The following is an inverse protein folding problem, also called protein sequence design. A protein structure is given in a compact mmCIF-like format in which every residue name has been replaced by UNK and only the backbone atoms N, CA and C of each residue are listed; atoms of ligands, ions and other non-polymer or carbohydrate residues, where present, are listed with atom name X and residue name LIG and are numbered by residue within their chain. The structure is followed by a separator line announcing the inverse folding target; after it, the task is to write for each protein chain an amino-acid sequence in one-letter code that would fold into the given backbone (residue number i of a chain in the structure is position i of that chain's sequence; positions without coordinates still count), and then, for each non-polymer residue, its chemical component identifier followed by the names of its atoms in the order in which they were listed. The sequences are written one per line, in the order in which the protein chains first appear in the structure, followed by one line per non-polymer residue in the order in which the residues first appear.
data_IF_433923269459
#
_entry.id   IF_433923269459
#
_cell.length_a   1.000
_cell.length_b   1.000
_cell.length_c   1.000
_cell.angle_alpha   90.00
_cell.angle_beta   90.00
_cell.angle_gamma   90.00
#
_symmetry.space_group_name_H-M   'P 1'
#
loop_
_entity.id
_entity.type
_entity.pdbx_description
1 polymer ?
#
# COMPACT_ATOMS: atom_id res chain seq x y z
N UNK A 1 6.27 -8.14 9.32
CA UNK A 1 6.47 -6.64 8.82
C UNK A 1 6.45 -6.34 7.36
N UNK A 2 5.87 -5.68 7.46
CA UNK A 2 5.94 -5.22 5.76
C UNK A 2 7.14 -4.86 4.90
N UNK A 3 7.39 -4.62 4.01
CA UNK A 3 8.85 -4.75 3.30
C UNK A 3 8.87 -3.08 3.15
N UNK A 4 9.88 -2.80 3.05
CA UNK A 4 10.24 -0.94 2.49
C UNK A 4 9.38 -0.86 1.53
N UNK A 5 9.47 -1.40 0.21
CA UNK A 5 8.58 -1.43 -1.05
C UNK A 5 7.49 -1.55 -0.84
N UNK A 6 6.33 -2.27 0.07
CA UNK A 6 5.26 -2.55 0.61
C UNK A 6 5.03 -0.91 1.16
N UNK A 7 5.63 -0.66 2.24
CA UNK A 7 5.54 0.46 2.84
C UNK A 7 5.18 1.61 1.95
N UNK A 8 6.35 2.20 1.06
CA UNK A 8 6.41 3.08 0.19
C UNK A 8 5.45 2.63 -1.18
N UNK A 9 5.25 1.69 -1.48
CA UNK A 9 3.48 1.07 -2.52
C UNK A 9 2.19 1.90 -2.05
N UNK A 10 1.87 1.28 -0.53
CA UNK A 10 1.02 1.81 0.25
C UNK A 10 0.83 3.27 0.16
N UNK A 11 1.83 3.80 0.60
CA UNK A 11 1.46 5.43 0.80
C UNK A 11 1.89 6.09 -1.07
N UNK A 12 2.29 5.87 -1.74
CA UNK A 12 2.43 6.19 -3.05
C UNK A 12 0.68 5.75 -3.61
N UNK A 13 -0.19 4.54 -3.28
CA UNK A 13 -1.43 3.89 -3.53
C UNK A 13 -2.43 5.49 -2.94
N UNK A 14 -2.15 5.36 -1.93
CA UNK A 14 -2.56 6.43 -0.91
C UNK A 14 -2.82 7.79 -1.41
N UNK A 15 -1.61 8.25 -1.77
CA UNK A 15 -1.89 9.93 -2.34
C UNK A 15 -2.04 9.85 -3.49
N UNK A 16 -2.16 8.86 -4.51
CA UNK A 16 -2.86 9.05 -6.14
C UNK A 16 -3.98 8.91 -5.84
N UNK A 17 -4.40 8.23 -4.97
CA UNK A 17 -5.82 8.23 -4.51
C UNK A 17 -6.37 9.67 -4.15
N UNK A 18 -5.59 10.38 -3.35
CA UNK A 18 -6.02 11.54 -3.05
C UNK A 18 -5.79 12.70 -3.39
N UNK A 19 -4.75 12.66 -4.63
CA UNK A 19 -4.99 13.62 -5.92
C UNK A 19 -6.17 13.43 -6.88
N UNK A 20 -6.34 12.30 -7.11
CA UNK A 20 -7.36 11.54 -7.96
C UNK A 20 -8.83 11.93 -7.68
N UNK A 21 -9.32 11.75 -6.11
CA UNK A 21 -10.19 12.27 -6.09
C UNK A 21 -10.64 13.68 -6.14
N UNK A 22 -9.23 14.94 -6.23
CA UNK A 22 -9.61 16.13 -6.41
C UNK A 22 -9.34 16.14 -7.85
N UNK A 23 -9.47 15.06 -9.19
CA UNK A 23 -9.65 15.06 -10.65
C UNK A 23 -8.18 15.56 -11.16
N UNK A 24 -7.24 15.05 -10.02
CA UNK A 24 -5.53 15.27 -10.63
C UNK A 24 -4.88 13.92 -10.79
N UNK A 25 -4.07 14.33 -12.09
CA UNK A 25 -3.16 12.71 -11.97
C UNK A 25 -1.61 13.71 -11.14
N UNK A 26 -0.85 12.68 -11.01
CA UNK A 26 0.50 12.85 -10.48
C UNK A 26 1.49 12.06 -11.61
N UNK A 27 2.45 13.05 -11.26
CA UNK A 27 3.76 12.40 -11.79
C UNK A 27 4.75 11.74 -10.88
N UNK A 28 5.70 10.80 -11.59
CA UNK A 28 6.47 10.19 -10.71
C UNK A 28 7.38 11.20 -10.30
N UNK A 29 7.75 12.17 -9.96
CA UNK A 29 8.92 13.16 -8.96
C UNK A 29 7.80 13.50 -7.92
N UNK A 30 6.72 14.02 -8.03
CA UNK A 30 5.94 14.51 -7.01
C UNK A 30 5.24 13.25 -6.19
N UNK A 31 5.12 12.43 -6.62
CA UNK A 31 5.02 10.97 -5.63
C UNK A 31 6.43 10.60 -4.92
N UNK A 32 6.97 10.49 -5.68
CA UNK A 32 8.60 10.10 -5.33
C UNK A 32 8.91 11.21 -3.75
N UNK A 33 8.39 12.29 -4.15
CA UNK A 33 8.88 13.53 -3.11
C UNK A 33 8.19 13.63 -2.01
N UNK A 34 6.45 12.89 -1.86
CA UNK A 34 5.49 13.30 -1.20
C UNK A 34 5.68 12.17 0.10
N UNK A 35 5.83 10.48 -0.90
CA UNK A 35 6.30 9.68 0.25
C UNK A 35 7.45 9.23 0.84
N UNK A 36 8.78 10.09 0.27
CA UNK A 36 9.54 10.19 0.94
C UNK A 36 10.88 8.95 -0.09
N UNK A 37 10.48 8.53 -0.85
CA UNK A 37 11.50 7.47 -1.55
C UNK A 37 12.29 8.06 -3.00
N UNK A 38 13.38 7.61 -2.91
CA UNK A 38 14.00 7.67 -4.28
C UNK A 38 13.15 7.87 -5.70
N UNK A 39 13.48 8.66 -6.77
CA UNK A 39 12.33 8.71 -7.70
C UNK A 39 12.66 7.06 -8.83
N UNK A 40 13.51 6.44 -9.20
CA UNK A 40 14.13 5.23 -9.44
C UNK A 40 13.71 4.03 -8.56
N UNK A 41 13.16 3.97 -7.36
CA UNK A 41 12.45 3.16 -6.28
C UNK A 41 11.00 3.13 -6.35
N UNK A 42 10.76 4.92 -6.71
CA UNK A 42 9.22 4.73 -6.76
C UNK A 42 8.83 4.28 -7.98
N UNK A 43 9.45 4.55 -9.33
CA UNK A 43 9.43 3.86 -10.83
C UNK A 43 9.42 2.46 -10.40
N UNK A 44 9.69 1.68 -9.65
CA UNK A 44 9.72 -0.04 -9.89
C UNK A 44 8.47 0.48 -9.11
N UNK A 45 7.85 0.33 -8.07
CA UNK A 45 6.67 0.64 -6.95
C UNK A 45 5.67 1.10 -7.90
N UNK A 46 5.57 1.68 -8.32
CA UNK A 46 4.24 2.14 -9.72
C UNK A 46 4.43 0.75 -10.94
N UNK A 47 5.21 0.54 -11.24
CA UNK A 47 5.50 -0.26 -12.31
C UNK A 47 4.65 -2.11 -11.89
N UNK A 48 4.82 -2.11 -10.28
CA UNK A 48 4.20 -2.97 -9.86
C UNK A 48 2.65 -3.24 -9.87
N UNK A 49 2.37 -1.77 -8.98
CA UNK A 49 1.06 -1.44 -8.99
C UNK A 49 0.50 -1.25 -9.87
N UNK A 50 0.57 -0.82 -10.98
CA UNK A 50 0.09 -0.65 -12.44
C UNK A 50 -0.50 -2.06 -13.06
N UNK A 51 1.06 -3.30 -13.20
CA UNK A 51 0.61 -4.22 -13.29
C UNK A 51 -0.13 -5.20 -12.92
N UNK A 52 -0.59 -5.13 -11.98
CA UNK A 52 -1.49 -5.33 -10.68
C UNK A 52 -2.82 -4.99 -10.76
N UNK A 53 -3.41 -3.70 -11.83
CA UNK A 53 -4.43 -2.74 -11.92
C UNK A 53 -4.70 -2.08 -10.55
N UNK A 54 -4.06 -1.89 -10.03
CA UNK A 54 -4.37 -0.74 -8.85
C UNK A 54 -4.11 0.85 -8.77
N UNK A 55 -3.60 1.30 -10.31
CA UNK A 55 -3.23 2.34 -10.54
C UNK A 55 -3.06 2.15 -11.99
N UNK A 56 -3.75 3.52 -12.55
CA UNK A 56 -3.55 3.70 -14.20
C UNK A 56 -2.56 4.28 -14.46
N UNK A 57 -1.83 4.36 -15.21
CA UNK A 57 -0.55 5.20 -15.91
C UNK A 57 -1.08 5.73 -17.33
N UNK A 58 -0.27 6.96 -17.25
CA UNK A 58 -1.03 7.67 -18.63
C UNK A 58 0.48 8.44 -19.39
N UNK A 59 1.03 7.46 -20.30
CA UNK A 59 1.69 8.64 -20.72
C UNK A 59 1.59 10.14 -21.68
N UNK A 60 2.62 10.89 -21.95
CA UNK A 60 2.99 11.85 -22.64
C UNK A 60 2.54 13.49 -22.08
N UNK A 61 2.40 14.28 -22.71
CA UNK A 61 2.13 15.53 -21.51
C UNK A 61 0.61 15.62 -20.93
N UNK A 62 0.64 16.14 -19.70
CA UNK A 62 -0.72 15.97 -18.75
C UNK A 62 -0.81 14.74 -18.37
N UNK A 63 0.25 13.34 -18.73
CA UNK A 63 0.38 12.32 -18.28
C UNK A 63 0.67 12.19 -16.63
N UNK A 64 0.47 10.81 -16.39
CA UNK A 64 0.63 10.67 -14.79
C UNK A 64 0.35 9.58 -14.25
N UNK A 65 0.02 9.39 -13.04
CA UNK A 65 -0.81 8.29 -12.53
C UNK A 65 -1.69 8.36 -11.38
N UNK A 66 -3.15 7.83 -11.77
CA UNK A 66 -4.36 8.42 -11.05
C UNK A 66 -5.36 7.02 -10.72
N UNK A 67 -5.99 6.94 -9.85
CA UNK A 67 -6.67 5.50 -9.59
C UNK A 67 -8.34 6.42 -9.65
N UNK A 68 -9.14 5.67 -11.20
CA UNK A 68 -10.80 5.76 -11.20
C UNK A 68 -11.90 5.89 -9.79
N UNK A 69 -12.04 6.96 -9.42
CA UNK A 69 -12.58 7.38 -8.00
C UNK A 69 -13.60 5.95 -8.18
N UNK A 70 -14.72 5.36 -9.11
CA UNK A 70 -15.33 4.08 -9.03
C UNK A 70 -14.47 2.91 -8.31
N UNK A 71 -13.40 2.93 -8.47
CA UNK A 71 -12.66 2.12 -8.16
C UNK A 71 -12.07 2.37 -6.85
N UNK A 72 -11.83 3.40 -6.09
CA UNK A 72 -11.34 3.01 -5.38
C UNK A 72 -11.94 2.31 -3.88
N UNK A 73 -13.36 2.17 -3.66
CA UNK A 73 -14.22 1.52 -2.36
C UNK A 73 -13.32 -0.28 -3.05
N UNK A 74 -13.20 -0.71 -3.99
CA UNK A 74 -13.01 -2.08 -4.25
C UNK A 74 -11.62 -2.12 -4.09
N UNK A 75 -10.43 -1.30 -4.00
CA UNK A 75 -9.05 -1.75 -3.81
C UNK A 75 -8.87 -1.63 -2.94
N UNK A 76 -8.66 -3.16 -2.03
CA UNK A 76 -8.35 -3.05 -0.54
C UNK A 76 -6.69 -3.10 -0.46
N UNK A 77 -6.73 -3.05 0.88
CA UNK A 77 -5.07 -2.97 1.09
C UNK A 77 -4.78 -4.46 1.61
N UNK A 78 -5.13 -5.39 1.25
CA UNK A 78 -4.35 -6.64 1.25
C UNK A 78 -3.73 -6.76 -0.50
N UNK A 79 -5.04 -6.34 -1.52
CA UNK A 79 -4.51 -6.15 -2.66
C UNK A 79 -2.82 -5.42 -2.96
N UNK A 80 -2.62 -4.32 -2.32
CA UNK A 80 -1.61 -3.68 -2.47
C UNK A 80 -0.40 -4.24 -1.71
N UNK A 81 -0.48 -5.38 -0.82
CA UNK A 81 0.44 -5.93 0.12
C UNK A 81 0.56 -7.40 -0.75
N UNK A 82 -0.08 -7.65 -1.44
CA UNK A 82 0.09 -9.03 -2.17
C UNK A 82 0.43 -8.58 -3.60
N UNK A 83 0.19 -7.75 -3.51
CA UNK A 83 0.92 -7.35 -5.34
C UNK A 83 2.23 -6.93 -5.12
N UNK A 84 3.01 -6.62 -3.65
CA UNK A 84 4.31 -6.14 -3.76
C UNK A 84 5.20 -7.42 -2.74
N UNK A 85 4.64 -7.34 -1.58
CA UNK A 85 5.17 -8.51 -0.75
C UNK A 85 4.83 -9.77 -0.80
N UNK A 86 3.89 -10.39 -1.53
CA UNK A 86 3.53 -11.55 -1.81
C UNK A 86 2.32 -12.16 -0.53
N UNK A 87 2.05 -13.52 -0.37
CA UNK A 87 1.35 -14.07 0.60
C UNK A 87 2.19 -14.17 2.05
N UNK A 88 3.28 -13.87 2.01
CA UNK A 88 4.31 -13.93 2.85
C UNK A 88 3.58 -13.13 4.51
N UNK A 89 3.04 -12.57 4.35
CA UNK A 89 2.66 -11.65 5.93
C UNK A 89 0.97 -12.02 6.24
N UNK A 90 0.23 -12.63 5.21
CA UNK A 90 -0.73 -14.01 5.16
C UNK A 90 -0.24 -15.56 5.88
N UNK A 91 0.44 -15.81 5.47
CA UNK A 91 0.89 -17.29 5.78
C UNK A 91 2.01 -17.66 6.17
N UNK A 92 2.90 -16.37 6.47
CA UNK A 92 4.36 -16.65 6.41
C UNK A 92 4.49 -16.96 7.87
N UNK A 93 5.74 -17.68 8.29
CA UNK A 93 6.05 -18.15 10.05
C UNK A 93 6.61 -16.78 10.57
N UNK A 94 5.99 -16.30 11.71
CA UNK A 94 6.04 -15.35 12.00
C UNK A 94 7.94 -15.65 13.03
N UNK A 95 8.60 -16.57 12.86
CA UNK A 95 9.77 -16.42 13.33
C UNK A 95 10.90 -16.63 12.23
N UNK A 96 10.31 -16.71 10.97
CA UNK A 96 10.97 -16.54 9.43
C UNK A 96 11.29 -17.91 9.28
N UNK A 97 10.86 -19.25 9.78
CA UNK A 97 10.92 -20.60 9.25
C UNK A 97 10.26 -20.50 7.90
N UNK A 98 11.07 -21.63 7.52
CA UNK A 98 10.67 -22.28 5.53
C UNK A 98 9.45 -22.87 5.42
N UNK A 99 9.39 -23.71 6.66
CA UNK A 99 7.69 -24.39 7.03
C UNK A 99 7.23 -24.19 8.61
N UNK A 100 5.95 -23.78 8.78
CA UNK A 100 5.49 -23.75 9.60
C UNK A 100 4.19 -24.13 9.07
N UNK A 101 3.40 -24.94 10.20
CA UNK A 101 1.95 -25.21 10.25
C UNK A 101 1.59 -25.95 11.68
N UNK A 102 0.11 -25.98 11.40
CA UNK A 102 -0.50 -26.50 12.37
C UNK A 102 0.14 -27.98 13.16
N UNK A 103 0.61 -28.57 12.00
CA UNK A 103 0.56 -29.85 12.16
C UNK A 103 2.56 -30.12 13.14
N UNK A 104 3.48 -29.10 12.23
CA UNK A 104 4.64 -28.48 12.68
C UNK A 104 4.94 -27.21 13.04
N UNK A 105 4.24 -26.93 14.27
CA UNK A 105 4.05 -25.41 14.57
C UNK A 105 5.66 -24.68 15.21
N UNK A 106 6.08 -24.18 14.71
CA UNK A 106 7.03 -23.05 15.63
C UNK A 106 6.64 -23.37 17.23
N UNK A 107 7.53 -22.63 17.80
CA UNK A 107 6.93 -22.29 19.40
C UNK A 107 6.54 -20.62 19.53
N UNK A 108 6.12 -20.15 18.41
CA UNK A 108 5.44 -18.93 18.52
C UNK A 108 4.12 -19.15 17.62
N UNK A 109 3.43 -20.27 16.73
CA UNK A 109 2.74 -20.75 15.37
C UNK A 109 1.40 -20.67 16.16
N UNK A 110 0.23 -20.62 17.16
CA UNK A 110 -0.77 -20.65 17.70
C UNK A 110 -0.98 -19.11 18.10
N UNK A 111 -0.22 -18.31 18.51
CA UNK A 111 -0.44 -16.95 18.95
C UNK A 111 0.46 -16.06 18.30
N UNK A 112 0.84 -16.47 17.03
CA UNK A 112 1.44 -15.60 15.91
C UNK A 112 -0.04 -15.76 15.37
N UNK A 113 -0.69 -16.81 14.73
CA UNK A 113 -1.54 -17.05 13.80
C UNK A 113 -2.99 -15.96 14.09
N UNK A 114 -2.92 -16.08 15.85
CA UNK A 114 -4.51 -14.93 15.54
C UNK A 114 -3.85 -13.75 15.26
N UNK A 115 -2.56 -13.40 15.73
CA UNK A 115 -2.19 -11.67 15.12
C UNK A 115 -2.48 -11.74 13.94
N UNK A 116 -2.03 -12.55 13.09
CA UNK A 116 -1.90 -12.51 11.50
C UNK A 116 -3.41 -12.63 11.23
N UNK A 117 -4.03 -13.46 11.34
CA UNK A 117 -5.36 -12.55 11.10
C UNK A 117 -6.10 -11.86 11.46
N UNK A 118 -5.76 -11.24 12.26
CA UNK A 118 -6.18 -10.04 12.82
C UNK A 118 -5.98 -9.07 12.00
N UNK A 119 -4.47 -9.24 11.67
CA UNK A 119 -4.01 -7.80 10.43
C UNK A 119 -4.71 -8.35 9.15
N UNK A 120 -4.52 -9.65 8.80
CA UNK A 120 -5.31 -10.10 7.43
C UNK A 120 -6.49 -9.34 7.62
N UNK A 121 -7.65 -9.22 8.48
CA UNK A 121 -9.03 -8.98 8.31
C UNK A 121 -8.66 -7.51 8.17
N UNK A 122 -8.01 -6.93 9.17
CA UNK A 122 -7.76 -5.61 8.86
C UNK A 122 -7.40 -4.97 7.53
N UNK A 123 -6.48 -5.42 6.83
CA UNK A 123 -6.11 -5.28 5.33
C UNK A 123 -7.07 -5.35 4.11
N UNK A 124 -8.20 -6.30 4.80
CA UNK A 124 -9.20 -6.62 4.10
C UNK A 124 -10.23 -6.01 4.13
N UNK A 125 -10.41 -5.32 5.40
CA UNK A 125 -11.71 -4.21 5.40
C UNK A 125 -11.12 -3.27 4.92
N UNK A 126 -9.92 -2.95 4.93
CA UNK A 126 -9.45 -1.56 4.64
C UNK A 126 -9.64 -1.09 3.05
N UNK A 127 -9.93 0.08 2.93
CA UNK A 127 -10.09 0.49 1.29
C UNK A 127 -8.91 1.75 1.14
N UNK A 128 -8.35 1.93 -0.72
CA UNK A 128 -8.00 3.12 -0.82
C UNK A 128 -8.84 4.36 -0.43
N UNK A 129 -10.55 4.40 -0.80
CA UNK A 129 -11.15 5.73 -0.36
C UNK A 129 -11.72 6.03 1.12
N UNK A 130 -11.43 5.06 2.10
CA UNK A 130 -11.50 5.47 3.40
C UNK A 130 -9.83 6.31 3.41
N UNK A 131 -8.36 5.09 3.05
CA UNK A 131 -7.47 5.78 3.43
C UNK A 131 -7.09 7.38 2.79
N UNK A 132 -7.58 7.40 1.65
CA UNK A 132 -7.26 8.67 0.79
C UNK A 132 -8.33 10.21 1.55
N UNK A 133 -10.09 9.60 1.64
CA UNK A 133 -10.58 10.43 2.42
C UNK A 133 -9.57 11.12 3.50
N UNK A 134 -9.41 10.34 5.10
CA UNK A 134 -8.78 10.55 5.79
C UNK A 134 -6.97 11.68 5.38
N UNK A 135 -6.67 11.86 4.14
CA UNK A 135 -5.57 12.65 3.93
C UNK A 135 -5.95 13.88 3.81
N UNK A 136 -7.53 13.85 2.65
CA UNK A 136 -7.83 14.92 1.75
C UNK A 136 -8.63 15.79 3.15
N UNK A 137 -9.32 15.15 4.63
CA UNK A 137 -9.22 16.40 5.10
C UNK A 137 -8.74 16.38 6.17
N UNK A 138 -7.45 16.26 5.92
CA UNK A 138 -6.17 16.36 6.92
C UNK A 138 -6.74 15.92 8.07
N UNK A 139 -7.41 14.71 8.55
CA UNK A 139 -7.44 13.67 9.91
C UNK A 139 -6.06 13.44 9.74
N UNK A 140 -5.50 12.95 8.69
CA UNK A 140 -4.16 11.76 8.61
C UNK A 140 -3.32 12.05 8.41
N UNK A 141 -2.45 11.67 8.14
CA UNK A 141 -0.71 12.09 7.37
C UNK A 141 -0.30 10.90 6.77
N UNK A 142 0.28 11.33 5.53
CA UNK A 142 1.51 10.39 4.98
C UNK A 142 3.12 10.50 5.39
N UNK A 143 3.58 11.83 5.58
CA UNK A 143 4.89 11.86 6.23
C UNK A 143 4.40 13.06 7.48
N UNK A 144 5.68 13.19 8.47
CA UNK A 144 5.62 13.49 9.76
C UNK A 144 6.22 14.61 9.28
N UNK A 145 5.73 16.12 9.22
CA UNK A 145 6.67 17.37 9.87
C UNK A 145 6.62 17.63 10.73
N UNK A 146 7.74 17.72 11.49
CA UNK A 146 8.01 18.52 12.53
C UNK A 146 6.95 20.28 12.56
N UNK A 147 6.92 20.64 11.46
CA UNK A 147 6.58 22.02 11.59
C UNK A 147 4.75 22.51 11.85
N UNK A 148 4.09 21.72 11.75
CA UNK A 148 2.74 21.34 12.02
C UNK A 148 2.24 21.13 13.77
N UNK A 149 3.05 21.15 15.17
CA UNK A 149 2.87 21.58 16.19
C UNK A 149 2.72 22.39 16.59
#
# INVERSE_FOLDING_TARGET
MFSKTCEYGIRAAIFIASESLQDKRVGLKDIAQKIDSPEAFTAKILQVLARNKIVNSIKGVGGGFEIPKKKMKKIKMTQIVKAIDGDVVFTGCGLGLSKCSDEHPCPAHFKFKSIRTELATMLENTNLEELALGVVSGDTFLRYSPAQV
#
